data_IF_748316147176
#
_entry.id   IF_748316147176
#
_cell.length_a   1.000
_cell.length_b   1.000
_cell.length_c   1.000
_cell.angle_alpha   90.00
_cell.angle_beta   90.00
_cell.angle_gamma   90.00
#
_symmetry.space_group_name_H-M   'P 1'
#
loop_
_entity.id
_entity.type
_entity.pdbx_description
1 polymer ?
#
# COMPACT_ATOMS: atom_id res chain seq x y z
N UNK A 1 -30.03 30.78 -36.85
CA UNK A 1 -28.32 30.42 -36.35
C UNK A 1 -28.89 29.76 -35.18
N UNK A 2 -28.55 28.09 -34.91
CA UNK A 2 -29.28 27.29 -33.95
C UNK A 2 -27.88 27.27 -33.49
N UNK A 3 -27.80 27.65 -32.49
CA UNK A 3 -26.89 27.60 -31.10
C UNK A 3 -27.12 26.01 -30.31
N UNK A 4 -26.44 24.93 -30.32
CA UNK A 4 -26.56 23.48 -29.82
C UNK A 4 -25.69 23.98 -28.60
N UNK A 5 -26.34 24.33 -27.62
CA UNK A 5 -25.85 24.09 -26.06
C UNK A 5 -25.72 22.78 -25.82
N UNK A 6 -24.31 22.61 -25.49
CA UNK A 6 -23.93 21.28 -24.65
C UNK A 6 -24.71 20.65 -23.26
N UNK A 7 -25.18 19.60 -24.25
CA UNK A 7 -25.69 19.17 -22.95
C UNK A 7 -25.09 18.44 -21.46
N UNK A 8 -25.59 19.31 -20.57
CA UNK A 8 -24.87 18.92 -19.57
C UNK A 8 -25.10 17.83 -18.97
N UNK A 9 -26.24 17.09 -19.33
CA UNK A 9 -26.86 16.28 -18.69
C UNK A 9 -25.90 14.73 -18.75
N UNK A 10 -25.08 14.98 -20.12
CA UNK A 10 -23.79 13.88 -20.22
C UNK A 10 -23.56 13.51 -19.42
N UNK A 11 -22.65 14.90 -18.83
CA UNK A 11 -21.31 14.77 -17.82
C UNK A 11 -21.96 13.99 -16.34
N UNK A 12 -23.27 14.52 -15.96
CA UNK A 12 -24.18 13.93 -14.75
C UNK A 12 -24.18 12.40 -14.69
N UNK A 13 -24.41 12.06 -15.91
CA UNK A 13 -24.32 10.40 -15.97
C UNK A 13 -22.92 9.92 -16.09
N UNK A 14 -21.94 10.65 -17.13
CA UNK A 14 -20.42 9.76 -16.51
C UNK A 14 -20.31 9.87 -14.85
N UNK A 15 -20.46 10.78 -14.16
CA UNK A 15 -20.10 11.45 -12.64
C UNK A 15 -20.92 10.09 -12.23
N UNK A 16 -21.94 9.86 -12.16
CA UNK A 16 -22.89 9.05 -11.83
C UNK A 16 -22.11 7.35 -12.01
N UNK A 17 -22.25 6.88 -13.09
CA UNK A 17 -21.57 6.19 -13.56
C UNK A 17 -19.86 5.69 -12.69
N UNK A 18 -19.22 6.74 -12.72
CA UNK A 18 -17.87 6.90 -11.97
C UNK A 18 -17.80 6.59 -10.65
N UNK A 19 -18.93 7.06 -9.81
CA UNK A 19 -18.95 7.31 -8.55
C UNK A 19 -20.08 5.75 -8.08
N UNK A 20 -20.13 5.40 -8.77
CA UNK A 20 -21.44 3.72 -8.81
C UNK A 20 -20.44 2.98 -9.05
N UNK A 21 -19.40 3.04 -9.84
CA UNK A 21 -18.20 2.01 -9.98
C UNK A 21 -17.23 2.42 -9.07
N UNK A 22 -16.57 3.24 -8.31
CA UNK A 22 -15.61 3.57 -7.08
C UNK A 22 -16.49 3.02 -6.08
N UNK A 23 -17.77 2.69 -5.98
CA UNK A 23 -18.48 2.75 -4.61
C UNK A 23 -18.61 0.84 -4.54
N UNK A 24 -18.70 0.65 -5.62
CA UNK A 24 -18.96 -0.75 -5.88
C UNK A 24 -17.23 -1.44 -5.94
N UNK A 25 -16.24 -0.81 -5.46
CA UNK A 25 -14.94 -0.92 -5.33
C UNK A 25 -14.78 -0.63 -3.98
N UNK A 26 -15.54 -0.31 -2.59
CA UNK A 26 -15.37 -0.21 -1.78
C UNK A 26 -14.44 1.37 -1.61
N UNK A 27 -14.11 2.17 -2.36
CA UNK A 27 -13.72 3.65 -2.52
C UNK A 27 -14.10 4.53 -2.69
N UNK A 28 -15.12 4.93 -2.18
CA UNK A 28 -16.41 5.90 -2.76
C UNK A 28 -15.41 7.62 -2.51
N UNK A 29 -15.67 8.02 -3.64
CA UNK A 29 -14.44 9.45 -3.61
C UNK A 29 -15.44 10.60 -2.84
N UNK A 30 -14.50 11.47 -2.10
CA UNK A 30 -15.52 12.87 -2.06
C UNK A 30 -16.23 13.48 -2.78
N UNK A 31 -16.82 14.13 -3.20
CA UNK A 31 -16.98 15.06 -4.25
C UNK A 31 -16.13 15.90 -4.89
N UNK A 32 -15.58 16.86 -3.79
CA UNK A 32 -14.23 17.43 -4.01
C UNK A 32 -12.93 17.22 -4.99
N UNK A 33 -12.98 15.54 -4.20
CA UNK A 33 -11.37 14.51 -5.23
C UNK A 33 -12.00 14.83 -6.49
N UNK A 34 -13.25 14.10 -6.57
CA UNK A 34 -13.79 13.47 -7.78
C UNK A 34 -14.13 15.06 -8.59
N UNK A 35 -14.46 15.97 -8.79
CA UNK A 35 -14.33 17.22 -9.21
C UNK A 35 -13.55 17.64 -9.80
N UNK A 36 -12.10 17.42 -8.72
CA UNK A 36 -10.66 17.42 -8.91
C UNK A 36 -10.32 17.06 -10.30
N UNK A 37 -10.16 15.69 -10.36
CA UNK A 37 -9.76 14.81 -10.85
C UNK A 37 -10.42 14.79 -12.66
N UNK A 38 -12.12 15.03 -12.46
CA UNK A 38 -12.62 15.11 -13.54
C UNK A 38 -12.39 16.20 -14.08
N UNK A 39 -12.18 17.64 -13.67
CA UNK A 39 -11.08 18.28 -14.46
C UNK A 39 -10.25 18.56 -15.60
N UNK A 40 -9.49 17.47 -14.95
CA UNK A 40 -7.99 17.20 -15.50
C UNK A 40 -8.23 16.03 -16.70
N UNK A 41 -9.24 15.08 -16.51
CA UNK A 41 -9.33 13.82 -17.37
C UNK A 41 -9.73 14.53 -18.99
N UNK A 42 -9.50 13.65 -19.94
CA UNK A 42 -9.55 14.01 -21.41
C UNK A 42 -11.21 13.56 -21.50
N UNK A 43 -11.92 15.09 -23.09
CA UNK A 43 -13.23 14.68 -22.79
C UNK A 43 -13.58 13.22 -23.37
N UNK A 44 -12.90 13.19 -24.89
CA UNK A 44 -13.30 11.54 -25.35
C UNK A 44 -13.00 10.36 -25.27
N UNK A 45 -12.58 10.15 -23.33
CA UNK A 45 -12.11 8.43 -23.26
C UNK A 45 -13.35 7.98 -23.05
N UNK A 46 -13.64 6.50 -23.37
CA UNK A 46 -14.68 5.60 -23.12
C UNK A 46 -14.84 5.35 -21.96
N UNK A 47 -16.37 5.11 -21.39
CA UNK A 47 -16.58 5.32 -19.40
C UNK A 47 -15.71 4.69 -18.84
N UNK A 48 -15.10 3.27 -19.16
CA UNK A 48 -14.34 1.78 -19.01
C UNK A 48 -13.11 2.55 -18.89
N UNK A 49 -12.41 3.67 -19.56
CA UNK A 49 -11.23 4.23 -19.61
C UNK A 49 -11.01 5.16 -18.61
N UNK A 50 -12.22 6.35 -18.51
CA UNK A 50 -11.99 7.47 -17.29
C UNK A 50 -12.44 6.32 -16.31
N UNK A 51 -13.68 5.22 -15.86
CA UNK A 51 -13.47 4.31 -14.59
C UNK A 51 -12.28 3.83 -13.96
N UNK A 52 -11.12 3.21 -15.14
CA UNK A 52 -9.87 2.58 -14.96
C UNK A 52 -9.01 3.85 -14.31
N UNK A 53 -8.86 4.74 -14.69
CA UNK A 53 -8.09 6.27 -14.73
C UNK A 53 -8.39 6.65 -13.52
N UNK A 54 -9.54 6.52 -12.79
CA UNK A 54 -10.05 7.02 -11.99
C UNK A 54 -9.90 6.25 -10.64
N UNK A 55 -9.88 5.09 -10.64
CA UNK A 55 -9.64 4.41 -9.66
C UNK A 55 -7.78 3.98 -9.66
N UNK A 56 -7.60 4.54 -10.84
CA UNK A 56 -5.68 4.34 -10.42
C UNK A 56 -5.72 5.57 -10.05
N UNK A 57 -6.28 6.94 -10.49
CA UNK A 57 -6.63 8.07 -9.56
C UNK A 57 -6.39 7.67 -7.66
N UNK A 58 -6.71 7.36 -7.04
CA UNK A 58 -8.00 6.62 -6.21
C UNK A 58 -6.89 6.43 -5.41
N UNK A 59 -6.59 4.91 -5.74
CA UNK A 59 -5.47 3.84 -5.50
C UNK A 59 -3.85 5.04 -5.26
N UNK A 60 -3.65 5.91 -5.87
CA UNK A 60 -2.15 6.67 -5.86
C UNK A 60 -3.00 7.90 -4.41
N UNK A 61 -3.58 8.16 -4.47
CA UNK A 61 -4.20 9.64 -3.49
C UNK A 61 -4.43 8.83 -2.01
N UNK A 62 -3.79 9.92 -1.14
CA UNK A 62 -4.58 9.54 0.65
C UNK A 62 -5.57 9.52 0.82
N UNK A 63 -6.55 8.71 1.33
CA UNK A 63 -8.09 8.38 1.58
C UNK A 63 -8.59 9.02 2.90
N UNK A 64 -7.31 9.57 3.21
CA UNK A 64 -7.83 10.42 4.67
C UNK A 64 -8.43 11.99 4.02
N UNK A 65 -7.98 11.99 2.78
CA UNK A 65 -8.82 13.35 1.78
C UNK A 65 -9.61 12.99 0.98
N UNK A 66 -9.88 12.00 0.25
CA UNK A 66 -9.78 11.42 -1.21
C UNK A 66 -11.28 10.63 -0.93
N UNK A 67 -11.10 10.24 0.38
CA UNK A 67 -12.79 9.22 0.05
C UNK A 67 -13.18 9.63 1.87
N UNK A 68 -14.63 9.19 1.33
CA UNK A 68 -15.99 9.85 2.09
C UNK A 68 -15.92 8.17 3.17
N UNK A 69 -16.20 8.99 4.02
CA UNK A 69 -15.57 8.23 5.06
C UNK A 69 -17.44 7.98 6.30
N UNK A 70 -17.43 7.11 6.37
CA UNK A 70 -18.80 6.86 7.50
C UNK A 70 -18.60 6.29 8.74
N UNK A 71 -19.52 6.30 9.56
CA UNK A 71 -19.33 5.34 11.23
C UNK A 71 -19.35 4.19 10.42
N UNK A 72 -19.95 3.58 9.58
CA UNK A 72 -19.44 2.12 9.24
C UNK A 72 -18.37 1.19 8.35
N UNK A 73 -17.60 2.80 8.12
CA UNK A 73 -16.30 2.62 7.08
C UNK A 73 -15.29 3.15 7.60
N UNK A 74 -15.26 3.32 8.72
CA UNK A 74 -14.06 3.58 9.56
C UNK A 74 -13.93 2.64 10.98
N UNK A 75 -12.49 2.35 11.46
CA UNK A 75 -11.99 2.06 12.10
C UNK A 75 -12.98 2.55 13.72
N UNK A 76 -13.32 1.24 14.94
CA UNK A 76 -13.94 2.02 16.06
C UNK A 76 -12.89 2.68 16.65
N UNK A 77 -13.70 3.83 17.64
CA UNK A 77 -12.20 4.60 18.59
C UNK A 77 -11.19 3.65 19.36
N UNK A 78 -11.87 2.89 19.36
CA UNK A 78 -10.90 2.04 21.17
C UNK A 78 -9.92 0.77 19.90
N UNK A 79 -10.14 1.09 18.82
CA UNK A 79 -9.53 -0.44 17.97
C UNK A 79 -7.90 -0.75 18.65
N UNK A 80 -7.23 0.35 19.27
CA UNK A 80 -6.16 0.16 19.51
C UNK A 80 -5.74 0.32 21.30
N UNK A 81 -7.17 -0.25 21.77
CA UNK A 81 -6.98 -0.16 23.24
C UNK A 81 -6.47 -1.64 23.91
N UNK A 82 -5.23 -1.63 24.28
CA UNK A 82 -4.86 -2.74 24.56
C UNK A 82 -5.56 -4.10 25.84
N UNK A 83 -6.36 -3.30 26.65
CA UNK A 83 -6.75 -3.29 27.70
C UNK A 83 -8.21 -4.60 26.92
N UNK A 84 -9.03 -4.11 25.69
CA UNK A 84 -10.20 -5.16 25.03
C UNK A 84 -8.79 -6.77 24.89
N UNK A 85 -9.65 -7.57 25.49
CA UNK A 85 -8.78 -8.73 25.09
C UNK A 85 -9.68 -9.24 23.92
N UNK A 86 -10.76 -9.02 23.05
CA UNK A 86 -10.98 -9.16 21.66
C UNK A 86 -12.01 -8.02 21.34
N UNK A 87 -12.17 -7.52 20.05
CA UNK A 87 -12.99 -6.96 19.25
C UNK A 87 -13.19 -7.79 18.06
N UNK A 88 -14.43 -7.82 17.12
CA UNK A 88 -14.61 -8.19 15.92
C UNK A 88 -15.18 -6.74 14.70
N UNK A 89 -14.44 -6.54 13.65
CA UNK A 89 -14.49 -5.41 13.02
C UNK A 89 -14.95 -6.17 11.97
N UNK A 90 -16.49 -5.70 11.93
CA UNK A 90 -17.22 -6.80 11.01
C UNK A 90 -16.91 -6.35 9.14
N UNK A 91 -16.34 -4.82 8.80
CA UNK A 91 -16.35 -4.25 7.59
C UNK A 91 -17.67 -3.90 6.87
N UNK A 92 -16.79 -3.58 5.40
CA UNK A 92 -15.72 -3.49 4.77
C UNK A 92 -15.21 -2.00 5.50
N UNK A 93 -13.90 -2.42 5.45
CA UNK A 93 -13.17 -0.45 5.69
C UNK A 93 -11.82 -0.84 5.08
N UNK A 94 -11.96 0.13 4.25
CA UNK A 94 -10.83 0.44 3.20
C UNK A 94 -9.61 1.40 4.34
N UNK A 95 -8.33 0.89 4.50
CA UNK A 95 -7.34 1.20 5.28
C UNK A 95 -6.17 1.30 4.38
N UNK A 96 -5.01 2.30 4.43
CA UNK A 96 -3.55 2.31 3.57
C UNK A 96 -2.88 2.00 4.43
N UNK A 97 -1.33 1.33 3.99
CA UNK A 97 -0.27 1.32 4.47
C UNK A 97 0.49 2.19 4.94
N UNK A 98 1.13 2.55 6.14
CA UNK A 98 2.01 4.00 6.14
C UNK A 98 3.04 3.08 7.12
N UNK A 99 3.22 1.93 7.31
CA UNK A 99 4.58 0.97 7.88
C UNK A 99 4.84 0.09 7.56
N UNK A 100 5.68 -1.15 6.99
CA UNK A 100 5.62 -2.26 7.36
C UNK A 100 7.32 -2.81 7.99
N UNK A 101 6.75 -3.57 8.71
CA UNK A 101 8.28 -4.07 9.52
C UNK A 101 7.82 -5.97 9.63
N UNK A 102 9.07 -6.32 8.47
CA UNK A 102 9.25 -7.65 9.12
C UNK A 102 9.97 -7.83 10.53
N UNK A 103 8.93 -8.41 11.29
CA UNK A 103 9.09 -8.63 12.59
C UNK A 103 10.06 -10.75 13.05
N UNK A 104 10.15 -10.78 11.73
CA UNK A 104 10.61 -12.84 11.89
C UNK A 104 11.73 -12.36 11.59
N UNK A 105 12.73 -11.34 11.52
CA UNK A 105 13.82 -10.96 11.01
C UNK A 105 14.91 -10.04 12.18
N UNK A 106 15.98 -10.08 12.80
CA UNK A 106 16.63 -9.03 13.09
C UNK A 106 16.44 -7.90 12.07
N UNK A 107 16.48 -6.41 12.69
CA UNK A 107 16.53 -5.52 12.24
C UNK A 107 18.30 -5.71 12.09
N UNK A 108 19.48 -6.28 12.62
CA UNK A 108 21.21 -5.71 12.04
C UNK A 108 20.52 -6.72 10.57
N UNK A 109 20.48 -7.64 9.95
CA UNK A 109 19.90 -8.40 9.17
C UNK A 109 19.47 -7.71 8.20
N UNK A 110 18.03 -7.21 8.34
CA UNK A 110 17.89 -6.52 7.52
C UNK A 110 18.49 -5.03 7.01
N UNK A 111 19.25 -4.60 7.89
CA UNK A 111 19.89 -3.55 7.76
C UNK A 111 21.41 -4.32 6.33
N UNK A 112 21.88 -5.09 7.23
CA UNK A 112 22.57 -5.80 6.22
C UNK A 112 22.41 -6.06 5.04
N UNK A 113 21.47 -6.45 4.67
CA UNK A 113 20.69 -6.92 3.43
C UNK A 113 20.55 -5.20 2.58
N UNK A 114 19.79 -4.21 3.20
CA UNK A 114 19.62 -2.67 2.63
C UNK A 114 21.39 -2.50 1.84
N UNK A 115 22.28 -2.61 2.85
CA UNK A 115 23.93 -2.38 2.53
C UNK A 115 24.23 -3.34 1.45
N UNK A 116 24.35 -4.74 0.86
CA UNK A 116 24.35 -5.70 0.07
C UNK A 116 23.82 -5.01 -1.09
N UNK A 117 22.73 -5.16 -0.85
CA UNK A 117 21.64 -4.01 -2.30
C UNK A 117 22.64 -3.05 -2.66
N UNK A 118 22.54 -1.88 -1.44
CA UNK A 118 23.52 -0.84 -2.16
C UNK A 118 24.86 -0.96 -2.71
N UNK A 119 25.18 -1.92 -2.39
CA UNK A 119 26.83 -2.11 -2.81
C UNK A 119 26.57 -3.17 -4.70
N UNK A 120 25.80 -3.44 -4.78
CA UNK A 120 25.14 -4.23 -5.92
C UNK A 120 26.01 -5.84 -5.57
N UNK A 121 26.01 -5.94 -4.38
CA UNK A 121 26.53 -7.35 -4.20
C UNK A 121 24.86 -8.23 -4.05
N UNK A 122 24.91 -9.18 -4.73
CA UNK A 122 23.53 -10.23 -4.77
C UNK A 122 24.15 -11.72 -4.18
N UNK A 123 23.47 -12.28 -2.96
CA UNK A 123 24.15 -13.08 -2.10
C UNK A 123 23.44 -14.36 -3.08
N UNK A 124 23.80 -15.26 -3.69
CA UNK A 124 23.48 -16.83 -3.97
C UNK A 124 23.95 -17.77 -2.91
N UNK A 125 23.01 -17.95 -1.99
CA UNK A 125 23.57 -18.85 -0.58
C UNK A 125 24.68 -17.91 0.00
N UNK A 126 25.91 -18.99 0.77
CA UNK A 126 26.83 -18.66 1.69
C UNK A 126 28.22 -17.69 1.18
N UNK A 127 28.02 -17.81 -0.45
CA UNK A 127 28.90 -16.59 -1.45
C UNK A 127 28.46 -15.69 -1.70
N UNK A 128 29.41 -14.58 -1.44
CA UNK A 128 29.58 -13.14 -1.95
C UNK A 128 30.10 -12.78 -3.33
N UNK A 129 29.06 -12.79 -4.32
CA UNK A 129 29.87 -12.37 -5.65
C UNK A 129 29.45 -11.02 -5.71
N UNK A 130 30.69 -10.62 -5.80
CA UNK A 130 30.93 -8.78 -6.69
C UNK A 130 30.83 -9.12 -7.97
N UNK A 131 29.57 -8.07 -8.50
CA UNK A 131 29.45 -7.93 -9.64
C UNK A 131 30.41 -6.80 -10.07
N UNK A 132 31.41 -7.48 -11.11
CA UNK A 132 32.42 -6.83 -11.67
C UNK A 132 32.00 -6.32 -13.02
N UNK A 133 31.70 -5.38 -13.75
CA UNK A 133 31.25 -5.16 -14.90
C UNK A 133 32.43 -5.41 -15.70
N UNK A 134 32.33 -6.51 -16.54
CA UNK A 134 32.94 -6.74 -17.70
C UNK A 134 32.17 -5.92 -18.60
N UNK A 135 32.31 -4.95 -19.55
CA UNK A 135 31.93 -4.95 -20.89
C UNK A 135 32.86 -5.66 -21.85
N UNK A 136 31.56 -6.84 -22.73
CA UNK A 136 31.57 -7.21 -24.38
C UNK A 136 30.35 -8.04 -23.79
N UNK A 137 29.53 -7.65 -25.10
CA UNK A 137 29.06 -8.55 -26.06
C UNK A 137 28.17 -9.54 -25.94
N UNK A 138 27.23 -9.60 -27.21
CA UNK A 138 25.69 -10.53 -27.16
C UNK A 138 25.90 -11.81 -27.34
N UNK A 139 25.17 -12.65 -27.04
CA UNK A 139 24.44 -13.75 -27.96
C UNK A 139 23.80 -14.72 -27.14
N UNK A 140 22.17 -14.59 -26.99
CA UNK A 140 21.24 -16.36 -26.91
C UNK A 140 21.83 -17.52 -26.24
N UNK A 141 20.81 -17.97 -25.25
CA UNK A 141 20.52 -19.25 -24.84
C UNK A 141 19.26 -19.11 -23.27
N UNK A 142 18.46 -19.16 -23.63
CA UNK A 142 17.43 -19.60 -22.82
C UNK A 142 17.51 -20.48 -21.85
N UNK A 143 17.36 -20.33 -20.43
CA UNK A 143 16.50 -21.08 -19.53
C UNK A 143 17.14 -20.86 -17.98
N UNK A 144 16.32 -19.89 -17.19
CA UNK A 144 16.01 -19.80 -16.22
C UNK A 144 17.14 -19.51 -14.96
N UNK A 145 16.96 -18.35 -14.82
CA UNK A 145 17.60 -17.71 -13.41
C UNK A 145 15.98 -17.83 -12.40
N UNK A 146 16.20 -18.85 -11.47
CA UNK A 146 15.05 -18.30 -9.99
C UNK A 146 16.16 -17.51 -9.77
N UNK A 147 16.76 -16.47 -9.37
CA UNK A 147 16.64 -15.41 -8.27
C UNK A 147 15.37 -14.85 -7.46
N UNK A 148 15.39 -16.13 -6.68
CA UNK A 148 14.35 -16.17 -5.61
C UNK A 148 15.41 -15.56 -4.51
N UNK A 149 14.71 -13.91 -4.92
CA UNK A 149 14.70 -12.74 -3.89
C UNK A 149 13.86 -13.38 -2.54
N UNK A 150 15.37 -14.02 -1.37
CA UNK A 150 14.41 -14.05 -0.07
C UNK A 150 14.46 -12.77 0.63
N UNK A 151 13.09 -12.43 -0.07
CA UNK A 151 12.10 -11.42 0.78
C UNK A 151 11.36 -12.13 1.89
N UNK A 152 11.78 -11.95 3.20
CA UNK A 152 11.23 -12.69 4.00
C UNK A 152 9.47 -13.11 3.89
N UNK A 153 9.23 -14.19 4.09
CA UNK A 153 7.76 -14.50 4.32
C UNK A 153 6.95 -14.30 5.31
N UNK A 154 7.91 -12.87 6.31
CA UNK A 154 7.18 -12.65 7.49
C UNK A 154 7.47 -13.69 8.69
N UNK A 155 6.65 -13.19 9.51
CA UNK A 155 5.45 -12.18 10.24
C UNK A 155 5.97 -10.76 9.98
N UNK A 156 5.00 -10.44 9.30
CA UNK A 156 5.07 -8.68 9.23
C UNK A 156 3.93 -8.04 10.02
N UNK A 157 4.11 -6.83 10.52
CA UNK A 157 4.06 -5.98 11.73
C UNK A 157 3.53 -4.87 10.29
N UNK A 158 2.10 -4.32 10.56
CA UNK A 158 1.61 -3.02 9.73
C UNK A 158 1.22 -2.03 10.84
N UNK A 159 1.33 -0.81 9.87
CA UNK A 159 0.79 0.53 10.43
C UNK A 159 -0.37 0.60 9.61
N UNK A 160 -1.67 0.69 9.85
CA UNK A 160 -2.88 0.73 8.96
C UNK A 160 -3.72 2.62 9.44
N UNK A 161 -3.78 2.91 8.43
CA UNK A 161 -4.96 3.96 8.62
C UNK A 161 -5.95 3.88 7.77
N UNK A 162 -7.27 4.32 8.34
CA UNK A 162 -8.31 4.57 7.84
C UNK A 162 -8.39 5.84 7.30
N UNK A 163 -9.93 6.01 6.08
CA UNK A 163 -10.69 7.09 5.96
C UNK A 163 -10.56 8.34 6.61
N UNK A 164 -10.71 8.06 7.97
CA UNK A 164 -10.82 9.10 9.10
C UNK A 164 -9.48 9.95 9.42
N UNK A 165 -8.58 9.08 9.35
CA UNK A 165 -7.31 9.17 9.39
C UNK A 165 -6.71 8.05 10.76
N UNK A 166 -7.51 7.22 11.55
CA UNK A 166 -7.36 6.93 12.70
C UNK A 166 -6.22 5.89 12.00
N UNK A 167 -5.35 5.13 13.18
CA UNK A 167 -4.54 4.41 12.92
C UNK A 167 -4.29 2.91 13.90
N UNK A 168 -3.92 1.86 13.07
CA UNK A 168 -4.40 0.52 14.29
C UNK A 168 -3.16 0.01 13.46
N UNK A 169 -2.25 -0.90 14.74
CA UNK A 169 -1.64 -1.79 14.22
C UNK A 169 -2.17 -2.63 14.06
N UNK A 170 -1.57 -3.99 12.71
CA UNK A 170 -1.60 -4.88 12.63
C UNK A 170 -0.89 -5.76 12.12
N UNK A 171 -0.98 -7.26 12.52
CA UNK A 171 -0.19 -8.37 11.93
C UNK A 171 -0.33 -9.14 11.51
N UNK A 172 0.19 -9.90 10.83
CA UNK A 172 0.04 -11.28 9.71
C UNK A 172 -0.37 -12.33 10.83
N UNK A 173 -1.63 -12.89 11.05
CA UNK A 173 -1.34 -14.19 11.73
C UNK A 173 -1.56 -15.25 10.65
N UNK A 174 -1.30 -15.08 9.90
CA UNK A 174 -1.67 -15.80 8.76
C UNK A 174 -0.82 -15.20 7.44
N UNK A 175 0.16 -15.83 6.71
CA UNK A 175 0.59 -15.49 5.86
C UNK A 175 -0.35 -14.62 4.57
N UNK A 176 -0.25 -13.50 4.40
CA UNK A 176 -0.55 -12.45 3.14
C UNK A 176 0.69 -12.65 2.23
N UNK A 177 0.47 -13.70 1.51
CA UNK A 177 1.40 -13.87 0.45
C UNK A 177 2.17 -12.19 -0.90
N UNK A 178 1.13 -11.76 -0.84
CA UNK A 178 0.86 -10.32 -1.88
C UNK A 178 1.85 -9.22 -0.91
N UNK A 179 1.55 -9.36 0.43
CA UNK A 179 2.50 -8.14 1.61
C UNK A 179 3.95 -8.27 1.87
N UNK A 180 4.59 -7.76 1.60
CA UNK A 180 5.71 -8.02 2.01
C UNK A 180 6.90 -6.71 2.59
N UNK A 181 7.86 -6.55 3.04
CA UNK A 181 8.69 -5.39 3.36
C UNK A 181 9.00 -4.23 1.72
N UNK A 182 9.06 -5.41 0.68
CA UNK A 182 9.23 -5.15 -0.76
C UNK A 182 7.72 -4.19 -0.99
N UNK A 183 7.03 -4.28 -0.51
CA UNK A 183 5.09 -3.83 -1.04
C UNK A 183 5.18 -2.17 -0.82
N UNK A 184 4.15 -1.42 -1.46
CA UNK A 184 4.45 -0.14 -1.84
C UNK A 184 3.55 0.83 -0.42
N UNK A 185 4.39 1.62 -0.29
CA UNK A 185 3.43 2.35 1.09
C UNK A 185 2.37 3.10 0.41
N UNK A 186 1.30 3.24 1.28
CA UNK A 186 -0.03 3.76 0.64
C UNK A 186 -0.52 2.47 -0.09
N UNK A 187 -0.36 1.53 -0.04
CA UNK A 187 -1.08 0.30 -0.32
C UNK A 187 -2.23 0.54 -0.23
N UNK A 188 -3.39 -0.18 -0.82
CA UNK A 188 -5.39 0.42 0.24
C UNK A 188 -5.22 -1.24 0.14
N UNK A 189 -5.98 -1.51 1.34
CA UNK A 189 -6.50 -2.74 1.45
C UNK A 189 -7.65 -2.62 2.01
N UNK A 190 -8.94 -3.76 1.81
CA UNK A 190 -10.21 -3.95 2.13
C UNK A 190 -10.24 -4.24 3.37
N UNK A 191 -10.74 -4.62 4.65
CA UNK A 191 -10.51 -5.14 6.01
C UNK A 191 -11.75 -5.83 6.33
N UNK A 192 -12.50 -7.08 6.48
CA UNK A 192 -13.86 -7.82 6.71
C UNK A 192 -13.58 -9.03 7.60
N UNK A 193 -14.62 -8.70 8.42
CA UNK A 193 -14.47 -9.48 9.44
C UNK A 193 -12.90 -10.27 10.13
N UNK A 194 -12.46 -9.16 10.92
CA UNK A 194 -10.82 -8.96 11.36
C UNK A 194 -11.16 -8.66 12.93
N UNK A 195 -10.53 -10.17 13.31
CA UNK A 195 -10.11 -9.49 14.78
C UNK A 195 -9.15 -9.11 15.56
N UNK A 196 -9.14 -8.06 15.89
CA UNK A 196 -8.67 -7.55 17.52
C UNK A 196 -8.30 -8.05 17.99
N UNK A 197 -6.75 -8.67 18.81
CA UNK A 197 -6.61 -9.16 19.92
C UNK A 197 -5.41 -7.88 20.40
N UNK A 198 -5.92 -7.08 21.68
CA UNK A 198 -4.96 -6.29 23.13
C UNK A 198 -4.67 -5.43 21.86
N UNK A 199 -5.45 -4.87 21.25
CA UNK A 199 -5.58 -3.23 20.64
C UNK A 199 -4.67 -4.00 18.89
N UNK A 200 -4.86 -4.77 18.34
CA UNK A 200 -4.03 -5.41 17.16
C UNK A 200 -4.66 -6.10 16.37
N UNK A 201 -5.00 -5.43 15.24
CA UNK A 201 -5.53 -6.40 13.78
C UNK A 201 -4.75 -7.61 13.86
N UNK A 202 -5.73 -8.67 13.62
CA UNK A 202 -5.06 -10.05 13.61
C UNK A 202 -5.19 -10.57 11.76
N UNK A 203 -4.88 -9.96 10.92
CA UNK A 203 -4.77 -10.17 9.37
C UNK A 203 -4.48 -11.64 9.44
N UNK A 204 -5.38 -12.15 7.94
CA UNK A 204 -5.05 -13.31 7.38
C UNK A 204 -6.20 -13.23 5.46
N UNK A 205 -5.41 -13.80 5.06
CA UNK A 205 -5.89 -14.02 3.55
C UNK A 205 -7.42 -14.19 3.53
N UNK A 206 -8.05 -14.68 4.61
CA UNK A 206 -9.83 -14.77 4.68
C UNK A 206 -10.10 -13.47 5.06
N UNK A 207 -9.29 -12.21 5.46
CA UNK A 207 -10.19 -10.97 5.97
C UNK A 207 -9.61 -9.68 5.87
N UNK A 208 -8.69 -9.90 4.45
CA UNK A 208 -8.08 -8.83 3.82
C UNK A 208 -8.17 -9.00 1.84
N UNK A 209 -8.36 -7.70 1.78
CA UNK A 209 -8.88 -7.89 -0.15
C UNK A 209 -7.95 -6.69 -0.56
N UNK A 210 -6.52 -7.28 -1.07
CA UNK A 210 -5.50 -5.98 -1.66
C UNK A 210 -5.94 -5.13 -2.72
N UNK A 211 -5.94 -3.96 -2.68
CA UNK A 211 -6.52 -3.30 -3.89
C UNK A 211 -5.30 -2.78 -4.73
N UNK A 212 -4.23 -2.66 -3.73
CA UNK A 212 -3.02 -2.45 -4.12
C UNK A 212 -3.02 -0.69 -4.45
N UNK A 213 -1.73 -0.29 -5.24
CA UNK A 213 -1.69 1.39 -5.45
C UNK A 213 -0.31 1.98 -4.59
N UNK A 214 -0.21 3.06 -4.21
CA UNK A 214 1.00 3.59 -3.71
C UNK A 214 0.95 4.83 -3.57
N UNK A 215 1.29 5.53 -2.42
CA UNK A 215 1.87 6.92 -2.76
C UNK A 215 3.07 7.09 -2.91
N UNK A 216 3.95 8.21 -4.09
CA UNK A 216 4.91 8.07 -4.18
C UNK A 216 5.52 8.63 -3.35
N UNK A 217 5.44 10.06 -3.36
CA UNK A 217 6.02 10.35 -1.98
C UNK A 217 6.39 9.49 -0.73
N UNK A 218 5.15 8.93 -0.12
CA UNK A 218 5.48 8.37 0.96
C UNK A 218 6.30 6.90 0.76
N UNK A 219 6.20 6.21 0.01
CA UNK A 219 6.84 5.21 -0.20
C UNK A 219 8.43 5.77 -0.86
N UNK A 220 8.80 6.73 -1.41
CA UNK A 220 9.98 7.13 -2.07
C UNK A 220 10.81 7.13 -0.02
N UNK A 221 10.30 8.39 0.30
CA UNK A 221 10.87 8.62 1.74
C UNK A 221 10.69 7.68 2.63
N UNK A 222 9.76 6.79 2.84
CA UNK A 222 9.82 5.58 3.65
C UNK A 222 11.16 4.05 3.56
N UNK A 223 11.56 4.38 1.91
CA UNK A 223 12.36 3.46 0.84
C UNK A 223 13.53 3.90 1.56
N UNK A 224 14.21 5.94 1.70
CA UNK A 224 15.26 6.36 1.75
C UNK A 224 15.49 6.55 3.34
N UNK A 225 14.53 6.39 4.38
CA UNK A 225 14.53 6.73 5.70
C UNK A 225 14.82 5.36 6.01
N UNK A 226 14.50 4.24 5.31
CA UNK A 226 14.81 2.63 5.96
C UNK A 226 15.73 2.42 6.78
N UNK A 227 16.93 2.40 6.53
CA UNK A 227 18.55 1.58 6.79
C UNK A 227 18.42 2.52 8.14
N UNK A 228 18.18 4.07 8.57
CA UNK A 228 17.96 4.97 9.32
C UNK A 228 17.02 4.43 10.99
N UNK A 229 16.00 3.86 10.20
CA UNK A 229 14.93 3.59 11.33
C UNK A 229 15.00 2.43 11.67
N UNK A 230 15.88 1.31 10.86
CA UNK A 230 16.44 -0.33 11.10
C UNK A 230 17.78 0.06 12.63
N UNK A 231 18.49 1.12 12.08
CA UNK A 231 19.83 1.12 12.93
C UNK A 231 19.43 1.97 14.10
N UNK A 232 18.34 2.87 14.57
CA UNK A 232 18.25 3.85 15.18
C UNK A 232 17.59 2.51 16.28
N UNK A 233 16.49 1.79 15.83
CA UNK A 233 15.59 1.05 16.35
C UNK A 233 16.70 -0.67 16.76
N UNK A 234 17.89 -0.82 16.44
CA UNK A 234 18.39 -1.55 16.87
C UNK A 234 19.37 -0.97 17.77
N UNK A 235 19.15 0.11 18.16
CA UNK A 235 19.81 0.90 19.48
C UNK A 235 21.40 1.05 19.05
N UNK A 236 21.50 1.51 17.96
CA UNK A 236 22.84 2.25 17.00
C UNK A 236 22.34 3.95 17.32
N UNK A 237 23.49 4.10 18.20
CA UNK A 237 23.82 5.66 18.65
C UNK A 237 25.28 5.68 17.44
N UNK A 238 24.97 6.85 16.54
CA UNK A 238 26.30 7.43 15.75
C UNK A 238 27.28 7.84 17.15
N UNK A 239 28.50 7.37 17.76
CA UNK A 239 29.08 7.84 18.75
C UNK A 239 29.77 9.63 17.81
N UNK A 240 28.78 10.37 17.89
CA UNK A 240 29.44 11.37 17.66
C UNK A 240 31.36 11.79 17.76
N UNK A 241 32.03 12.06 17.34
CA UNK A 241 33.35 12.17 17.31
C UNK A 241 33.65 13.43 16.95
#
# INVERSE_FOLDING_TARGET
MSSTVPSTSGLADTQTAILSFLTSKHVPPTGQWLDSVLSTLKPNASILGLQKTVLFRMLASDITTSVQSTTQSILPSDVSNPNTAQLLIRGPILVQILDIEDIGRSRWSQVEAIEMEDRGETTRGREIIRAVPTDEDEMQGTRSTPAVKTLSDGPHKLLLQDASGRTAYAMESENLREINVASSIGTKLILRNVNVARGTLLLTPSNVEILGGKIDAWDKKWRDDRKGVLKGRAGWTESLG
#
